data_IF_611287199556
#
_entry.id   IF_611287199556
#
_cell.length_a   1.000
_cell.length_b   1.000
_cell.length_c   1.000
_cell.angle_alpha   90.00
_cell.angle_beta   90.00
_cell.angle_gamma   90.00
#
_symmetry.space_group_name_H-M   'P 1'
#
loop_
_entity.id
_entity.type
_entity.pdbx_description
1 polymer ?
#
# COMPACT_ATOMS: atom_id res chain seq x y z
N UNK A 1 -9.11 2.09 -5.47
CA UNK A 1 -8.52 1.13 -4.77
C UNK A 1 -10.04 0.95 -3.91
N UNK A 2 -10.06 2.04 -2.82
CA UNK A 2 -11.50 1.68 -1.98
C UNK A 2 -12.89 1.32 -2.52
N UNK A 3 -13.15 1.94 -3.61
CA UNK A 3 -14.23 1.96 -4.15
C UNK A 3 -14.60 0.43 -5.27
N UNK A 4 -13.32 0.12 -5.63
CA UNK A 4 -12.95 -1.30 -6.34
C UNK A 4 -12.88 -1.95 -5.68
N UNK A 5 -13.18 -2.40 -3.94
CA UNK A 5 -13.11 -3.54 -3.48
C UNK A 5 -12.17 -3.88 -2.19
N UNK A 6 -11.24 -2.64 -2.20
CA UNK A 6 -10.28 -3.00 -1.33
C UNK A 6 -9.93 -3.46 -0.04
N UNK A 7 -11.56 -2.73 0.31
CA UNK A 7 -12.23 -3.03 1.65
C UNK A 7 -12.68 -4.38 2.11
N UNK A 8 -13.33 -5.01 1.37
CA UNK A 8 -13.76 -6.08 0.78
C UNK A 8 -12.88 -6.91 1.13
N UNK A 9 -11.87 -7.11 0.28
CA UNK A 9 -10.72 -7.36 -0.07
C UNK A 9 -10.18 -7.75 1.88
N UNK A 10 -9.46 -6.83 2.42
CA UNK A 10 -9.43 -6.82 3.23
C UNK A 10 -9.99 -7.44 4.51
N UNK A 11 -10.99 -7.53 4.39
CA UNK A 11 -11.95 -8.40 4.95
C UNK A 11 -12.33 -9.70 5.31
N UNK A 12 -12.50 -10.18 3.52
CA UNK A 12 -11.70 -11.28 3.34
C UNK A 12 -10.91 -12.15 4.26
N UNK A 13 -9.33 -11.27 3.67
CA UNK A 13 -8.54 -11.73 4.47
C UNK A 13 -7.72 -11.59 6.03
N UNK A 14 -9.28 -11.10 6.87
CA UNK A 14 -8.98 -10.61 8.14
C UNK A 14 -8.83 -11.69 9.43
N UNK A 15 -9.41 -12.75 8.62
CA UNK A 15 -9.63 -14.05 9.56
C UNK A 15 -7.91 -14.74 9.73
N UNK A 16 -7.15 -14.91 8.40
CA UNK A 16 -5.52 -15.06 8.46
C UNK A 16 -4.69 -13.93 8.59
N UNK A 17 -5.14 -12.57 9.08
CA UNK A 17 -3.97 -11.64 8.80
C UNK A 17 -2.79 -11.92 9.41
N UNK A 18 -2.84 -12.14 10.90
CA UNK A 18 -1.57 -12.56 11.55
C UNK A 18 -0.80 -13.20 11.39
N UNK A 19 -1.20 -14.49 10.26
CA UNK A 19 -0.57 -15.32 9.62
C UNK A 19 0.35 -14.72 8.26
N UNK A 20 -0.46 -13.72 7.49
CA UNK A 20 -0.55 -13.08 6.21
C UNK A 20 0.87 -13.01 5.70
N UNK A 21 1.97 -13.25 6.22
CA UNK A 21 3.26 -12.51 6.01
C UNK A 21 3.92 -11.32 5.63
N UNK A 22 3.90 -11.19 4.20
CA UNK A 22 4.43 -10.72 3.28
C UNK A 22 3.13 -9.70 3.37
N UNK A 23 1.91 -10.09 3.21
CA UNK A 23 0.18 -9.23 2.99
C UNK A 23 1.10 -7.81 4.15
N UNK A 24 1.16 -8.15 5.09
CA UNK A 24 1.36 -7.22 6.37
C UNK A 24 2.21 -6.06 6.03
N UNK A 25 3.26 -6.33 4.73
CA UNK A 25 4.16 -5.10 4.55
C UNK A 25 3.33 -4.43 3.35
N UNK A 26 2.55 -4.92 2.73
CA UNK A 26 1.64 -3.97 1.85
C UNK A 26 1.05 -3.07 2.10
N UNK A 27 1.43 -1.99 1.45
CA UNK A 27 0.92 -0.19 1.50
C UNK A 27 -0.83 -0.70 1.63
N UNK A 28 -1.18 0.33 2.55
CA UNK A 28 -2.76 0.61 2.86
C UNK A 28 -3.68 -1.09 3.66
N UNK A 29 -3.21 -2.43 3.57
CA UNK A 29 -3.29 -3.54 3.75
C UNK A 29 -3.33 -3.17 5.73
N UNK A 30 -2.56 -3.14 6.42
CA UNK A 30 -2.43 -2.84 7.92
C UNK A 30 -3.53 -1.63 7.82
N UNK A 31 -3.29 -0.38 7.76
CA UNK A 31 -4.86 0.86 7.82
C UNK A 31 -6.15 0.28 8.03
N UNK A 32 -6.23 -0.97 6.48
CA UNK A 32 -7.36 -1.68 6.35
C UNK A 32 -8.06 -2.42 7.39
N UNK A 33 -6.97 -3.16 8.01
CA UNK A 33 -7.22 -4.03 9.00
C UNK A 33 -7.17 -3.54 9.85
N UNK A 34 -6.74 -2.79 10.41
CA UNK A 34 -6.84 -1.52 11.62
C UNK A 34 -8.01 -0.92 11.95
N UNK A 35 -8.70 -0.52 10.27
CA UNK A 35 -9.99 0.14 10.49
C UNK A 35 -11.59 -1.51 10.81
N UNK A 36 -10.69 -2.46 10.04
CA UNK A 36 -11.82 -3.54 10.40
C UNK A 36 -11.88 -3.79 11.92
N UNK A 37 -10.81 -3.87 12.23
CA UNK A 37 -10.08 -3.70 14.15
C UNK A 37 -11.10 -3.17 14.69
N UNK A 38 -11.65 -1.92 13.88
CA UNK A 38 -12.25 -1.05 15.58
C UNK A 38 -11.36 -0.01 15.73
N UNK A 39 -9.80 0.02 15.60
CA UNK A 39 -8.86 0.72 15.56
C UNK A 39 -8.37 2.05 15.46
N UNK A 40 -9.12 2.30 14.27
CA UNK A 40 -9.47 3.42 13.59
C UNK A 40 -10.82 3.74 12.38
N UNK A 41 -11.34 5.11 12.34
CA UNK A 41 -11.55 5.52 11.00
C UNK A 41 -11.19 4.90 9.83
N UNK A 42 -12.45 4.76 9.17
CA UNK A 42 -11.73 4.64 7.58
C UNK A 42 -11.13 5.66 6.94
N UNK A 43 -11.50 6.69 7.29
CA UNK A 43 -10.94 7.89 6.66
C UNK A 43 -9.86 8.35 7.01
N UNK A 44 -9.60 7.69 8.39
CA UNK A 44 -7.86 8.22 9.24
C UNK A 44 -6.91 6.83 8.02
N UNK A 45 -8.08 5.65 8.23
CA UNK A 45 -6.99 4.60 7.43
C UNK A 45 -6.51 5.08 5.57
N UNK A 46 -7.93 5.73 5.20
CA UNK A 46 -7.41 6.10 3.98
C UNK A 46 -6.52 7.27 3.57
N UNK A 47 -6.60 8.11 4.57
CA UNK A 47 -5.28 9.36 4.83
C UNK A 47 -3.98 8.70 4.92
N UNK A 48 -3.75 7.89 5.82
CA UNK A 48 -2.53 6.47 6.00
C UNK A 48 -2.23 5.96 4.90
N UNK A 49 -3.29 5.37 4.23
CA UNK A 49 -2.82 4.33 2.90
C UNK A 49 -2.07 5.70 1.78
N UNK A 50 -3.09 6.82 1.72
CA UNK A 50 -2.46 8.01 0.57
C UNK A 50 -1.09 7.98 0.68
N UNK A 51 -0.96 8.41 2.15
CA UNK A 51 0.84 9.14 2.97
C UNK A 51 1.43 8.24 2.65
N UNK A 52 1.26 6.84 2.76
CA UNK A 52 2.16 5.86 2.72
C UNK A 52 2.37 5.55 1.16
N UNK A 53 1.80 5.58 0.17
CA UNK A 53 1.42 5.35 -1.42
C UNK A 53 2.76 6.48 -1.77
N UNK A 54 2.67 7.72 -1.37
CA UNK A 54 3.44 9.14 -1.81
C UNK A 54 4.56 8.62 -1.47
N UNK A 55 5.11 7.91 0.08
CA UNK A 55 6.36 7.90 0.61
C UNK A 55 7.54 6.43 -0.36
N UNK A 56 6.40 5.41 -0.38
CA UNK A 56 6.76 4.36 -1.50
C UNK A 56 7.10 5.19 -3.07
N UNK A 57 6.08 5.61 -3.72
CA UNK A 57 6.38 6.38 -4.63
C UNK A 57 8.19 7.05 -4.70
N UNK A 58 8.16 7.89 -3.88
CA UNK A 58 9.43 9.01 -2.97
C UNK A 58 10.50 7.79 -2.93
N UNK A 59 10.41 6.56 -2.49
CA UNK A 59 11.62 5.88 -2.24
C UNK A 59 11.83 5.02 -3.61
N UNK A 60 10.85 4.79 -4.12
CA UNK A 60 11.36 4.10 -4.99
C UNK A 60 11.65 5.37 -6.59
N UNK A 61 11.40 6.24 -6.48
CA UNK A 61 12.30 7.31 -7.35
C UNK A 61 13.44 7.21 -6.71
N UNK A 62 13.83 7.65 -6.02
CA UNK A 62 15.26 8.05 -5.10
C UNK A 62 15.89 6.70 -5.47
N UNK A 63 15.55 5.40 -5.29
CA UNK A 63 16.20 4.20 -5.69
C UNK A 63 16.62 4.13 -7.10
N UNK A 64 15.24 4.31 -7.74
CA UNK A 64 15.85 4.18 -9.34
C UNK A 64 16.91 5.41 -9.75
N UNK A 65 16.76 6.32 -9.49
CA UNK A 65 17.76 7.85 -9.66
C UNK A 65 19.52 6.54 -9.28
N UNK A 66 19.23 6.43 -8.17
CA UNK A 66 20.41 6.39 -7.69
C UNK A 66 20.96 4.37 -8.45
N UNK A 67 20.28 3.57 -9.33
CA UNK A 67 20.75 2.43 -9.31
C UNK A 67 20.62 2.33 -10.82
N UNK A 68 19.88 3.22 -11.44
CA UNK A 68 19.46 3.10 -12.81
C UNK A 68 20.43 4.55 -13.59
N UNK A 69 21.09 5.11 -13.04
CA UNK A 69 21.20 5.96 -13.45
C UNK A 69 21.68 5.75 -15.78
N UNK A 70 22.16 4.35 -15.67
CA UNK A 70 22.88 4.03 -16.95
C UNK A 70 21.95 3.34 -17.68
N UNK A 71 21.21 3.15 -17.13
CA UNK A 71 19.72 2.01 -17.73
C UNK A 71 19.70 3.44 -19.32
N UNK A 72 19.03 3.21 -20.27
CA UNK A 72 18.42 3.77 -21.91
C UNK A 72 17.58 3.94 -21.62
N UNK A 73 17.19 4.67 -21.75
CA UNK A 73 15.64 5.42 -21.54
C UNK A 73 14.73 4.58 -23.10
N UNK A 74 14.05 4.22 -22.45
CA UNK A 74 12.82 3.58 -23.49
C UNK A 74 12.28 4.48 -23.89
N UNK A 75 11.73 5.75 -25.10
CA UNK A 75 10.51 6.91 -24.86
C UNK A 75 9.07 5.97 -25.98
N UNK A 76 8.28 6.15 -25.30
CA UNK A 76 6.78 5.45 -25.61
C UNK A 76 6.46 5.57 -27.00
N UNK A 77 5.36 4.99 -27.69
CA UNK A 77 5.83 5.38 -28.99
C UNK A 77 4.63 6.77 -28.67
#
# INVERSE_FOLDING_TARGET
MLAAGALEEARANLHRWDTAGGARKAIGAPDLIAHLRGEMTLDAAREAAIIASRQYAKRQRTWFRARMGHWEKIRRP
#
